data_IF_627757695933
#
_entry.id   IF_627757695933
#
_cell.length_a   1.000
_cell.length_b   1.000
_cell.length_c   1.000
_cell.angle_alpha   90.00
_cell.angle_beta   90.00
_cell.angle_gamma   90.00
#
_symmetry.space_group_name_H-M   'P 1'
#
loop_
_entity.id
_entity.type
_entity.pdbx_description
1 polymer ?
#
# COMPACT_ATOMS: atom_id res chain seq x y z
N UNK A 1 6.10 21.40 4.88
CA UNK A 1 5.47 21.25 6.16
C UNK A 1 4.30 20.41 5.92
N UNK A 2 4.12 19.38 6.89
CA UNK A 2 2.83 18.44 7.37
C UNK A 2 1.71 19.49 7.83
N UNK A 3 0.76 19.11 6.70
CA UNK A 3 -0.58 19.93 7.59
C UNK A 3 -1.61 18.42 7.64
N UNK A 4 -1.76 18.69 9.15
CA UNK A 4 -2.41 17.84 10.07
C UNK A 4 -4.25 18.46 10.64
N UNK A 5 -4.91 17.60 10.20
CA UNK A 5 -6.32 18.30 10.58
C UNK A 5 -6.38 18.36 12.47
N UNK A 6 -7.21 19.17 13.03
CA UNK A 6 -7.27 19.34 14.36
C UNK A 6 -8.03 18.06 14.95
N UNK A 7 -9.02 17.53 14.38
CA UNK A 7 -9.55 16.25 14.78
C UNK A 7 -8.34 14.92 14.47
N UNK A 8 -7.48 15.13 13.77
CA UNK A 8 -6.71 13.68 13.49
C UNK A 8 -5.71 14.02 14.78
N UNK A 9 -5.49 12.48 14.92
CA UNK A 9 -4.70 11.40 16.01
C UNK A 9 -3.30 10.92 15.70
N UNK A 10 -2.25 11.87 15.56
CA UNK A 10 -0.97 11.64 14.76
C UNK A 10 0.11 11.50 16.36
N UNK A 11 0.26 10.60 16.87
CA UNK A 11 1.57 10.02 17.72
C UNK A 11 2.47 10.83 17.91
N UNK A 12 3.12 11.17 18.55
CA UNK A 12 4.50 12.00 18.53
C UNK A 12 5.96 11.20 18.28
N UNK A 13 5.58 10.05 18.47
CA UNK A 13 6.37 9.00 18.20
C UNK A 13 6.44 8.49 17.14
N UNK A 14 5.51 9.00 16.44
CA UNK A 14 4.99 8.91 14.25
C UNK A 14 5.96 9.55 13.57
N UNK A 15 6.62 9.39 12.35
CA UNK A 15 7.56 10.01 11.59
C UNK A 15 6.90 10.64 10.72
N UNK A 16 6.57 11.85 10.42
CA UNK A 16 5.39 12.56 9.14
C UNK A 16 6.48 12.79 8.29
N UNK A 17 6.63 12.81 7.10
CA UNK A 17 7.56 13.05 6.08
C UNK A 17 6.69 14.73 5.52
N UNK A 18 7.83 16.03 4.90
CA UNK A 18 7.29 16.89 4.50
C UNK A 18 5.81 17.24 3.60
N UNK A 19 5.28 17.89 3.37
CA UNK A 19 4.17 18.16 2.43
C UNK A 19 2.84 16.57 2.27
N UNK A 20 3.21 16.00 3.07
CA UNK A 20 2.46 15.17 3.57
C UNK A 20 1.08 16.03 4.68
N UNK A 21 -0.35 15.48 3.98
CA UNK A 21 -1.65 16.14 4.19
C UNK A 21 -2.60 14.81 4.91
N UNK A 22 -2.67 14.61 6.29
CA UNK A 22 -3.74 14.17 7.12
C UNK A 22 -4.92 14.49 7.60
N UNK A 23 -6.32 14.05 6.77
CA UNK A 23 -7.81 14.40 7.07
C UNK A 23 -7.77 14.27 8.38
N UNK A 24 -8.99 14.76 8.92
CA UNK A 24 -10.05 14.16 10.00
C UNK A 24 -9.91 12.80 10.64
N UNK A 25 -10.02 12.67 11.31
CA UNK A 25 -10.45 11.84 12.05
C UNK A 25 -9.14 10.02 11.95
N UNK A 26 -8.56 11.01 10.99
CA UNK A 26 -7.15 9.74 10.82
C UNK A 26 -6.49 9.41 12.03
N UNK A 27 -5.83 8.21 12.34
CA UNK A 27 -4.74 7.78 13.64
C UNK A 27 -3.91 7.46 13.09
N UNK A 28 -3.12 7.89 13.31
CA UNK A 28 -1.38 7.31 12.88
C UNK A 28 -0.71 6.96 14.41
N UNK A 29 -0.50 5.60 14.44
CA UNK A 29 0.13 4.81 16.03
C UNK A 29 1.35 5.43 16.07
N UNK A 30 2.07 5.13 17.18
CA UNK A 30 3.75 5.29 17.52
C UNK A 30 4.26 4.70 16.71
N UNK A 31 5.42 5.21 16.37
CA UNK A 31 6.62 4.34 15.59
C UNK A 31 6.33 4.06 13.69
N UNK A 32 5.51 4.65 13.57
CA UNK A 32 4.61 4.89 11.87
C UNK A 32 5.71 5.07 11.30
N UNK A 33 5.90 5.46 10.65
CA UNK A 33 6.40 6.24 9.25
C UNK A 33 5.85 6.40 7.95
N UNK A 34 5.99 7.85 7.63
CA UNK A 34 4.64 8.37 6.52
C UNK A 34 6.20 9.39 5.74
N UNK A 35 6.21 9.05 4.21
CA UNK A 35 7.34 9.54 3.60
C UNK A 35 6.69 10.81 3.58
N UNK A 36 7.11 11.47 2.15
CA UNK A 36 6.67 12.96 1.82
C UNK A 36 5.79 13.08 1.22
N UNK A 37 4.82 14.43 1.28
CA UNK A 37 4.09 14.41 0.00
C UNK A 37 2.63 13.41 -0.14
N UNK A 38 2.95 12.59 1.18
CA UNK A 38 1.23 11.71 1.04
C UNK A 38 0.09 12.46 1.20
N UNK A 39 -1.24 11.70 0.86
CA UNK A 39 -2.74 11.75 1.22
C UNK A 39 -3.10 10.79 2.12
N UNK A 40 -3.41 11.15 3.79
CA UNK A 40 -4.03 9.95 4.51
C UNK A 40 -5.52 10.82 4.57
N UNK A 41 -6.54 10.16 3.79
CA UNK A 41 -7.56 10.03 4.04
C UNK A 41 -8.59 10.24 5.07
N UNK A 42 -9.61 10.79 5.43
CA UNK A 42 -10.56 10.45 6.28
C UNK A 42 -10.56 9.21 7.01
N UNK A 43 -10.63 9.35 8.46
CA UNK A 43 -10.65 7.93 9.03
C UNK A 43 -9.66 6.84 9.20
N UNK A 44 -8.64 7.17 8.38
CA UNK A 44 -7.36 6.09 8.37
C UNK A 44 -7.14 5.68 9.32
N UNK A 45 -7.14 4.60 9.48
CA UNK A 45 -6.11 3.87 11.03
C UNK A 45 -4.89 3.60 10.04
N UNK A 46 -3.60 4.16 10.79
CA UNK A 46 -1.98 3.02 10.26
C UNK A 46 -1.69 3.15 11.86
N UNK A 47 -1.67 2.01 11.66
CA UNK A 47 -1.30 0.85 13.29
C UNK A 47 0.31 1.37 13.59
N UNK A 48 0.87 1.12 14.79
CA UNK A 48 1.91 0.92 14.99
C UNK A 48 3.04 0.49 13.84
N UNK A 49 4.24 0.98 13.78
CA UNK A 49 5.34 0.46 12.76
C UNK A 49 5.43 0.57 11.50
N UNK A 50 4.04 0.98 10.92
CA UNK A 50 3.86 0.42 9.60
C UNK A 50 4.67 1.45 8.94
N UNK A 51 4.87 1.27 7.56
CA UNK A 51 5.69 2.18 6.84
C UNK A 51 5.45 2.55 5.59
N UNK A 52 5.28 3.20 5.69
CA UNK A 52 4.57 4.44 4.09
C UNK A 52 5.66 4.95 3.39
N UNK A 53 6.00 4.70 1.92
CA UNK A 53 6.71 5.59 1.01
C UNK A 53 6.42 6.88 0.54
N UNK A 54 6.81 7.98 0.05
CA UNK A 54 6.65 8.71 -0.79
C UNK A 54 5.55 9.15 -1.46
N UNK A 55 4.70 10.05 -1.90
CA UNK A 55 4.00 10.48 -2.99
C UNK A 55 2.46 9.13 -3.02
N UNK A 56 2.27 8.58 -1.72
CA UNK A 56 1.17 7.86 -0.86
C UNK A 56 -0.36 8.56 -1.14
N UNK A 57 -1.36 8.17 -1.88
CA UNK A 57 -2.42 8.02 -1.57
C UNK A 57 -3.08 7.22 -0.81
N UNK A 58 -3.97 7.35 0.21
CA UNK A 58 -4.46 6.51 0.85
C UNK A 58 -6.11 6.84 0.98
N UNK A 59 -7.06 6.59 0.75
CA UNK A 59 -8.37 7.24 0.39
C UNK A 59 -8.97 6.72 2.18
N UNK A 60 -10.17 7.18 2.31
CA UNK A 60 -11.24 7.38 3.81
C UNK A 60 -10.94 5.80 3.83
N UNK A 61 -10.81 5.72 5.49
CA UNK A 61 -11.22 4.95 6.11
C UNK A 61 -10.97 3.34 5.65
N UNK A 62 -9.69 3.34 5.48
CA UNK A 62 -8.61 2.01 5.42
C UNK A 62 -8.04 1.95 6.30
N UNK A 63 -7.32 0.36 6.45
CA UNK A 63 -7.03 0.02 7.62
C UNK A 63 -5.32 -0.57 7.75
N UNK A 64 -4.87 0.08 7.89
CA UNK A 64 -3.24 -0.50 7.65
C UNK A 64 -2.74 -0.94 9.10
N UNK A 65 -2.21 -2.27 8.93
CA UNK A 65 -2.16 -3.05 10.06
C UNK A 65 -0.65 -3.80 10.13
N UNK A 66 -0.15 -3.64 11.47
CA UNK A 66 1.53 -3.77 11.93
C UNK A 66 2.16 -4.51 10.44
N UNK A 67 3.25 -4.47 10.04
CA UNK A 67 3.84 -5.49 9.57
C UNK A 67 3.59 -5.37 7.85
N UNK A 68 2.82 -4.02 7.21
CA UNK A 68 2.46 -3.71 6.23
C UNK A 68 3.75 -2.46 5.43
N UNK A 69 4.29 -2.60 4.99
CA UNK A 69 4.98 -1.85 3.68
C UNK A 69 4.10 -1.39 2.54
N UNK A 70 4.45 -0.25 2.10
CA UNK A 70 3.95 0.50 1.31
C UNK A 70 5.01 1.07 0.45
N UNK A 71 5.42 0.78 -0.91
CA UNK A 71 6.57 2.11 -1.89
C UNK A 71 5.97 3.11 -1.61
N UNK A 72 6.66 3.78 -2.24
CA UNK A 72 6.42 5.42 -3.06
C UNK A 72 5.14 4.87 -4.23
N UNK A 73 3.78 5.96 -4.20
CA UNK A 73 3.41 6.16 -5.27
C UNK A 73 2.58 5.25 -5.64
N UNK A 74 2.31 4.55 -4.03
CA UNK A 74 1.20 3.78 -4.36
C UNK A 74 -0.09 4.23 -3.88
N UNK A 75 -1.14 3.73 -4.37
CA UNK A 75 -3.00 3.99 -4.48
C UNK A 75 -3.36 3.11 -3.78
N UNK A 76 -3.67 3.21 -2.42
CA UNK A 76 -4.98 2.77 -1.94
C UNK A 76 -6.43 3.32 -1.37
N UNK A 77 -7.10 2.56 -2.20
CA UNK A 77 -8.63 2.88 -2.42
C UNK A 77 -9.50 2.93 -0.63
N UNK A 78 -10.59 3.79 -0.87
CA UNK A 78 -11.38 3.63 0.59
C UNK A 78 -11.89 2.31 0.58
N UNK A 79 -11.91 1.89 2.05
CA UNK A 79 -12.46 0.90 3.42
C UNK A 79 -10.91 -0.30 2.63
N UNK A 80 -10.31 -0.07 1.99
CA UNK A 80 -9.12 -1.30 1.96
C UNK A 80 -8.75 -1.62 3.17
N UNK A 81 -8.41 -3.05 3.63
CA UNK A 81 -8.07 -3.70 4.76
C UNK A 81 -6.88 -4.39 4.29
N UNK A 82 -5.67 -4.03 5.19
CA UNK A 82 -4.63 -4.70 5.28
C UNK A 82 -4.33 -5.85 6.48
N UNK A 83 -4.83 -7.34 6.35
CA UNK A 83 -4.51 -8.03 7.67
C UNK A 83 -3.39 -8.17 7.88
N UNK A 84 -3.31 -8.62 9.37
CA UNK A 84 -1.78 -8.64 9.82
C UNK A 84 -1.46 -10.20 10.78
N UNK A 85 -2.70 -11.07 10.79
CA UNK A 85 -2.60 -12.10 11.48
C UNK A 85 -3.37 -13.14 10.33
N UNK A 86 -2.76 -14.13 10.13
CA UNK A 86 -3.18 -14.93 9.16
C UNK A 86 -4.30 -16.17 9.74
N UNK A 87 -3.95 -16.62 11.32
CA UNK A 87 -5.08 -17.46 11.75
C UNK A 87 -5.76 -16.51 12.98
N UNK A 88 -6.77 -15.47 12.65
CA UNK A 88 -6.82 -15.11 13.80
C UNK A 88 -7.53 -15.60 14.80
N UNK A 89 -7.63 -15.64 16.29
CA UNK A 89 -8.07 -16.21 17.25
C UNK A 89 -8.50 -14.82 18.11
N UNK A 90 -9.66 -15.01 19.18
CA UNK A 90 -9.71 -14.18 20.20
C UNK A 90 -9.24 -15.15 21.80
N UNK A 91 -9.09 -16.18 21.47
CA UNK A 91 -8.81 -17.48 22.84
C UNK A 91 -7.65 -18.66 21.61
N UNK A 92 -6.74 -18.96 23.19
CA UNK A 92 -5.81 -20.60 22.70
C UNK A 92 -6.71 -21.47 23.02
N UNK A 93 -6.58 -22.76 22.31
CA UNK A 93 -7.09 -24.25 22.94
C UNK A 93 -7.43 -24.25 24.03
N UNK A 94 -7.11 -23.94 25.13
CA UNK A 94 -7.16 -23.84 26.38
C UNK A 94 -7.99 -22.96 27.24
N UNK A 95 -8.71 -21.80 26.24
CA UNK A 95 -9.57 -21.38 26.77
C UNK A 95 -8.89 -19.35 27.51
N UNK A 96 -7.39 -19.59 27.24
CA UNK A 96 -7.10 -18.33 27.67
C UNK A 96 -7.27 -17.29 26.65
N UNK A 97 -7.47 -16.06 27.00
CA UNK A 97 -6.99 -15.02 26.24
C UNK A 97 -5.63 -14.81 25.48
N UNK A 98 -6.13 -14.91 24.37
CA UNK A 98 -5.00 -15.09 23.02
C UNK A 98 -4.38 -13.37 23.21
N UNK A 99 -3.09 -13.73 23.83
CA UNK A 99 -1.81 -12.40 23.83
C UNK A 99 -1.10 -11.82 22.85
N UNK A 100 -0.02 -10.90 22.17
CA UNK A 100 0.74 -10.62 21.75
C UNK A 100 1.64 -11.93 21.29
N UNK A 101 2.49 -12.84 22.27
CA UNK A 101 2.88 -13.45 22.49
C UNK A 101 2.45 -14.84 21.57
N UNK A 102 1.09 -14.87 21.26
CA UNK A 102 0.00 -16.09 20.71
C UNK A 102 0.37 -15.80 19.33
N UNK A 103 1.05 -15.39 18.16
CA UNK A 103 0.58 -15.18 17.31
C UNK A 103 2.30 -14.50 16.37
N UNK A 104 1.92 -14.27 15.27
CA UNK A 104 3.36 -13.54 14.86
C UNK A 104 2.45 -12.84 13.32
N UNK A 105 3.26 -11.75 13.71
CA UNK A 105 2.60 -10.80 12.32
C UNK A 105 3.30 -11.03 11.30
N UNK A 106 2.25 -10.97 10.40
CA UNK A 106 2.57 -11.22 9.06
C UNK A 106 3.08 -9.82 8.22
N UNK A 107 4.25 -10.21 7.15
CA UNK A 107 4.51 -9.73 6.50
C UNK A 107 4.17 -8.66 5.11
N UNK A 108 3.53 -7.83 5.06
CA UNK A 108 2.85 -7.23 3.28
C UNK A 108 3.42 -6.36 2.86
N UNK A 109 4.20 -6.59 1.46
CA UNK A 109 4.79 -5.39 0.94
C UNK A 109 3.78 -5.26 -0.19
N UNK A 110 3.51 -3.89 -0.81
CA UNK A 110 3.01 -3.13 -1.69
C UNK A 110 4.04 -2.39 -2.28
N UNK A 111 4.19 -3.08 -3.29
CA UNK A 111 5.85 -2.01 -4.25
C UNK A 111 5.18 -0.98 -5.31
N UNK A 112 6.13 -0.66 -5.26
CA UNK A 112 5.92 0.95 -6.36
C UNK A 112 4.79 1.18 -7.48
N UNK A 113 4.12 1.86 -7.10
CA UNK A 113 3.21 2.27 -8.15
C UNK A 113 1.85 1.57 -8.25
N UNK A 114 1.18 0.80 -7.29
CA UNK A 114 0.60 -0.53 -7.33
C UNK A 114 -0.62 0.42 -6.76
N UNK A 115 -1.85 -0.25 -7.17
CA UNK A 115 -3.33 0.42 -6.82
C UNK A 115 -4.21 -0.33 -6.41
N UNK A 116 -4.63 -0.46 -5.20
CA UNK A 116 -5.75 -1.01 -4.56
C UNK A 116 -6.56 -0.65 -4.57
N UNK A 117 -7.56 -1.17 -5.44
CA UNK A 117 -8.96 -0.63 -5.60
C UNK A 117 -9.88 -0.78 -4.10
N UNK A 118 -11.07 0.19 -4.01
CA UNK A 118 -11.88 0.08 -2.83
C UNK A 118 -12.60 -0.68 -2.36
N UNK A 119 -12.83 -1.27 -1.26
CA UNK A 119 -12.84 -2.28 -0.26
C UNK A 119 -12.12 -3.56 -0.58
N UNK A 120 -11.13 -3.42 -1.45
CA UNK A 120 -10.19 -4.59 -1.41
C UNK A 120 -9.59 -5.39 0.15
N UNK A 121 -9.61 -6.27 0.18
CA UNK A 121 -9.19 -7.11 1.38
C UNK A 121 -7.56 -7.48 1.02
N UNK A 122 -6.86 -7.55 1.97
CA UNK A 122 -5.20 -8.10 1.14
C UNK A 122 -5.06 -9.04 2.70
N UNK A 123 -4.90 -10.20 2.60
CA UNK A 123 -4.37 -11.05 3.65
C UNK A 123 -2.77 -10.92 3.81
N UNK A 124 -2.65 -11.05 4.92
CA UNK A 124 -1.25 -10.48 5.15
C UNK A 124 -0.21 -12.07 4.54
N UNK A 125 1.23 -11.49 4.24
CA UNK A 125 2.16 -12.72 3.87
C UNK A 125 2.50 -12.73 2.36
N UNK A 126 1.55 -11.29 1.68
CA UNK A 126 1.45 -11.02 0.24
C UNK A 126 2.83 -10.07 -0.11
N UNK A 127 3.36 -10.09 -1.28
CA UNK A 127 3.61 -9.54 -1.84
C UNK A 127 3.01 -8.99 -3.02
N UNK A 128 2.53 -7.49 -3.54
CA UNK A 128 1.66 -6.51 -4.56
C UNK A 128 2.69 -5.84 -5.69
N UNK A 129 2.91 -6.58 -6.58
CA UNK A 129 3.99 -6.49 -7.75
C UNK A 129 3.97 -4.90 -8.05
N UNK A 130 5.17 -4.35 -8.96
CA UNK A 130 4.84 -2.97 -9.50
C UNK A 130 3.76 -2.27 -10.06
N UNK A 131 3.16 -1.51 -10.18
CA UNK A 131 2.41 -1.06 -10.86
C UNK A 131 1.29 -1.83 -11.03
N UNK A 132 0.78 -2.92 -10.25
CA UNK A 132 -0.01 -3.88 -10.41
C UNK A 132 -1.43 -2.88 -9.83
N UNK A 133 -2.54 -3.47 -10.16
CA UNK A 133 -3.79 -3.09 -10.01
C UNK A 133 -4.84 -4.04 -9.35
N UNK A 134 -5.63 -4.08 -8.39
CA UNK A 134 -6.27 -5.04 -7.79
C UNK A 134 -7.49 -3.89 -7.60
N UNK A 135 -8.80 -4.93 -8.33
CA UNK A 135 -9.80 -4.32 -8.67
C UNK A 135 -10.30 -4.20 -7.23
N UNK A 136 -11.55 -3.56 -7.29
CA UNK A 136 -12.77 -3.05 -5.65
C UNK A 136 -13.15 -4.37 -5.31
N UNK A 137 -13.24 -4.46 -4.22
CA UNK A 137 -13.99 -5.77 -3.62
C UNK A 137 -13.40 -6.87 -3.71
N UNK A 138 -11.85 -6.87 -4.35
CA UNK A 138 -11.11 -8.38 -4.20
C UNK A 138 -10.50 -8.66 -3.24
N UNK A 139 -10.58 -9.94 -2.75
CA UNK A 139 -9.85 -10.80 -1.81
C UNK A 139 -7.97 -11.37 -2.26
N UNK A 140 -7.40 -10.42 -2.01
CA UNK A 140 -5.56 -10.56 -2.38
C UNK A 140 -5.54 -12.01 -1.27
N UNK A 141 -5.04 -13.14 -2.00
CA UNK A 141 -4.38 -14.18 -0.84
C UNK A 141 -2.88 -14.84 -1.60
N UNK A 142 -2.45 -14.10 -2.33
CA UNK A 142 -1.25 -15.11 -3.14
C UNK A 142 -0.56 -13.74 -3.69
N UNK A 143 0.76 -13.50 -4.07
CA UNK A 143 1.73 -12.77 -4.57
C UNK A 143 0.92 -12.36 -5.94
N UNK A 144 0.90 -11.12 -6.09
CA UNK A 144 0.40 -10.29 -7.09
C UNK A 144 1.81 -9.58 -7.90
N UNK A 145 1.75 -10.15 -9.37
CA UNK A 145 2.81 -10.10 -10.41
C UNK A 145 2.76 -8.75 -10.58
N UNK A 146 4.58 -7.65 -11.28
CA UNK A 146 4.65 -6.81 -11.43
C UNK A 146 3.52 -6.56 -12.82
N UNK A 147 3.01 -5.26 -12.42
CA UNK A 147 1.67 -5.20 -13.59
C UNK A 147 0.34 -5.82 -13.79
N UNK A 148 0.06 -6.86 -12.86
CA UNK A 148 -1.14 -7.72 -13.20
C UNK A 148 -2.03 -6.90 -12.55
N UNK A 149 -3.34 -6.72 -13.32
CA UNK A 149 -4.32 -6.43 -12.79
C UNK A 149 -5.35 -7.99 -12.60
N UNK A 150 -5.49 -7.62 -11.26
CA UNK A 150 -5.95 -8.97 -10.51
C UNK A 150 -7.58 -8.52 -10.01
N UNK A 151 -8.69 -9.57 -9.63
CA UNK A 151 -10.16 -8.99 -9.59
C UNK A 151 -10.44 -10.48 -8.91
N UNK A 152 -11.60 -10.55 -7.61
CA UNK A 152 -12.55 -11.36 -7.53
C UNK A 152 -12.17 -12.01 -5.81
N UNK A 153 -13.02 -12.66 -6.07
CA UNK A 153 -12.50 -13.46 -4.45
C UNK A 153 -12.81 -15.13 -4.60
N UNK A 154 -11.49 -15.57 -4.47
CA UNK A 154 -9.94 -15.06 -3.71
C UNK A 154 -9.41 -14.31 -5.35
N UNK A 155 -8.89 -13.48 -5.36
CA UNK A 155 -8.56 -12.72 -6.63
C UNK A 155 -7.30 -13.35 -7.62
N UNK A 156 -7.52 -13.00 -8.47
CA UNK A 156 -7.11 -13.91 -9.94
C UNK A 156 -6.62 -12.88 -10.68
N UNK A 157 -5.35 -13.41 -11.73
CA UNK A 157 -4.89 -12.21 -12.81
C UNK A 157 -5.96 -12.52 -13.58
N UNK A 158 -6.58 -11.57 -14.31
CA UNK A 158 -7.11 -11.23 -15.90
C UNK A 158 -7.06 -10.49 -16.64
N UNK A 159 -5.76 -9.81 -16.71
CA UNK A 159 -5.17 -9.34 -17.42
C UNK A 159 -3.68 -8.56 -16.48
N UNK A 160 -3.41 -7.44 -17.51
CA UNK A 160 -1.64 -6.48 -17.09
C UNK A 160 -2.07 -5.36 -18.08
N UNK A 161 -1.57 -4.34 -17.34
CA UNK A 161 -1.55 -2.84 -17.04
C UNK A 161 -0.50 -1.99 -17.23
N UNK A 162 -0.40 -1.22 -18.01
CA UNK A 162 1.16 -0.12 -18.28
C UNK A 162 0.82 0.38 -16.62
N UNK A 163 2.12 1.40 -16.56
CA UNK A 163 1.87 2.60 -14.99
C UNK A 163 0.98 3.33 -15.25
N UNK A 164 0.70 3.96 -16.50
CA UNK A 164 -0.73 4.58 -16.83
C UNK A 164 -2.19 4.18 -16.70
N UNK A 165 -2.45 2.47 -16.55
CA UNK A 165 -3.19 1.99 -16.24
C UNK A 165 -4.04 1.58 -17.78
N UNK A 166 -3.41 1.39 -18.75
CA UNK A 166 -3.57 1.09 -19.84
C UNK A 166 -3.76 -0.73 -20.16
N UNK A 167 -5.15 -1.02 -20.36
CA UNK A 167 -4.53 -2.51 -20.45
C UNK A 167 -3.79 -2.61 -21.72
N UNK A 168 -3.04 -4.48 -21.41
CA UNK A 168 -1.73 -4.79 -21.93
C UNK A 168 -2.38 -6.18 -22.44
N UNK A 169 -2.14 -6.82 -23.75
CA UNK A 169 -2.32 -8.35 -24.00
C UNK A 169 -1.39 -9.36 -23.56
N UNK A 170 -0.12 -8.31 -22.88
CA UNK A 170 0.62 -9.28 -21.91
C UNK A 170 1.32 -8.49 -20.57
N UNK A 171 2.10 -9.34 -19.84
CA UNK A 171 3.12 -8.65 -19.08
C UNK A 171 4.12 -7.80 -19.76
N UNK A 172 4.67 -8.44 -20.81
CA UNK A 172 5.78 -7.61 -21.58
C UNK A 172 5.55 -6.40 -22.21
N UNK A 173 4.39 -6.38 -22.75
CA UNK A 173 3.90 -5.65 -23.22
C UNK A 173 3.67 -4.43 -22.25
N UNK A 174 3.15 -4.51 -21.21
CA UNK A 174 2.95 -3.63 -20.15
C UNK A 174 4.39 -3.17 -20.05
N UNK A 175 5.54 -3.86 -19.72
CA UNK A 175 6.42 -3.08 -19.09
C UNK A 175 7.06 -2.47 -20.28
N UNK A 176 6.47 -2.73 -21.57
CA UNK A 176 7.18 -2.25 -23.11
C UNK A 176 6.71 -0.48 -22.75
N UNK A 177 5.54 -0.95 -22.76
CA UNK A 177 4.57 1.04 -22.66
C UNK A 177 4.97 1.41 -21.22
N UNK A 178 5.27 1.20 -20.44
CA UNK A 178 5.40 1.74 -19.46
C UNK A 178 6.91 2.61 -19.19
N UNK A 179 7.73 1.81 -20.21
CA UNK A 179 8.91 2.56 -20.59
C UNK A 179 8.72 3.75 -21.16
N UNK A 180 7.66 3.37 -22.25
CA UNK A 180 7.81 5.26 -22.60
C UNK A 180 6.71 6.40 -22.15
N UNK A 181 5.61 5.40 -21.41
CA UNK A 181 4.92 6.79 -20.49
C UNK A 181 6.01 7.30 -19.11
N UNK A 182 6.78 6.64 -18.88
CA UNK A 182 7.63 7.56 -17.81
C UNK A 182 8.73 8.47 -18.71
N UNK A 183 9.27 9.56 -18.04
CA UNK A 183 10.03 10.51 -18.47
C UNK A 183 11.54 9.90 -18.69
N UNK A 184 12.02 10.16 -19.84
CA UNK A 184 13.12 9.77 -19.87
C UNK A 184 14.29 10.51 -18.71
N UNK A 185 14.82 10.07 -17.56
CA UNK A 185 15.93 10.60 -17.15
C UNK A 185 16.54 11.12 -18.06
N UNK A 186 16.80 12.18 -18.24
CA UNK A 186 18.61 12.75 -18.90
C UNK A 186 19.43 12.08 -18.04
N UNK A 187 19.94 11.02 -18.62
CA UNK A 187 21.40 10.25 -18.26
C UNK A 187 22.16 11.25 -18.06
N UNK A 188 23.49 10.93 -17.17
CA UNK A 188 25.10 11.63 -17.42
C UNK A 188 25.14 11.22 -18.64
N UNK A 189 25.47 11.78 -19.40
CA UNK A 189 26.25 12.14 -20.29
C UNK A 189 26.98 13.10 -21.11
N UNK A 190 27.31 14.16 -20.51
CA UNK A 190 27.70 15.40 -21.08
C UNK A 190 29.52 15.13 -20.87
N UNK A 191 29.88 14.25 -21.89
CA UNK A 191 31.14 14.46 -22.81
C UNK A 191 31.11 15.11 -24.10
N UNK A 192 31.00 16.17 -24.41
CA UNK A 192 31.74 16.44 -25.80
C UNK A 192 33.06 16.49 -25.72
N UNK A 193 33.66 15.35 -26.30
CA UNK A 193 35.39 15.76 -26.83
C UNK A 193 35.74 16.85 -28.29
N UNK A 194 36.29 17.07 -28.17
CA UNK A 194 36.83 18.37 -29.14
C UNK A 194 37.16 17.61 -30.50
#
# INVERSE_FOLDING_TARGET
MVKIHPDAQVSPEADVGDGTVIWRNAQIREKARIGKNCIIGQGVYVEYGVVVGSQVKIQNNASLYNGLELEDGVFVGPHVVFTNDKVPRGINPDGTLRGAADWTVGSTRVRFGASIGACAVVVTGVTIGRWSMIGSGSVVTRDVPDHALVVGNPARVVGWVSASGKRCASQEEALAVTRTEQPRTHGENGELKT
#
